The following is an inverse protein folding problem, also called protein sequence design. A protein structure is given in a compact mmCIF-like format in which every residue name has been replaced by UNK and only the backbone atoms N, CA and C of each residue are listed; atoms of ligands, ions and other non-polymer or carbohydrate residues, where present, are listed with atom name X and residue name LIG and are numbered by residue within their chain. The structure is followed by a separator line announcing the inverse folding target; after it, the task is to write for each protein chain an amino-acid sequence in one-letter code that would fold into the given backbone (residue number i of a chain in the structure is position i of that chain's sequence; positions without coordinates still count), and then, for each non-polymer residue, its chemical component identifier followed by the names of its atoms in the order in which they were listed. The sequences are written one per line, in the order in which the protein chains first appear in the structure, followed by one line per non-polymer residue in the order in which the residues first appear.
data_IF_339984319304
#
_entry.id   IF_339984319304
#
_cell.length_a   1.000
_cell.length_b   1.000
_cell.length_c   1.000
_cell.angle_alpha   90.00
_cell.angle_beta   90.00
_cell.angle_gamma   90.00
#
_symmetry.space_group_name_H-M   'P 1'
#
loop_
_entity.id
_entity.type
_entity.pdbx_description
1 polymer ?
#
# COMPACT_ATOMS: atom_id res chain seq x y z
N UNK A 1 -49.27 -13.98 -6.01
CA UNK A 1 -47.74 -14.36 -6.68
C UNK A 1 -47.33 -13.04 -6.07
N UNK A 2 -46.48 -12.97 -5.54
CA UNK A 2 -45.16 -11.68 -5.06
C UNK A 2 -44.30 -11.85 -4.60
N UNK A 3 -43.54 -12.87 -4.17
CA UNK A 3 -41.97 -12.98 -3.65
C UNK A 3 -41.20 -12.20 -4.24
N UNK A 4 -41.11 -10.63 -2.88
CA UNK A 4 -40.15 -10.08 -2.70
C UNK A 4 -38.25 -10.58 -2.65
N UNK A 5 -38.00 -10.50 -3.53
CA UNK A 5 -36.72 -10.47 -3.57
C UNK A 5 -35.90 -9.89 -2.65
N UNK A 6 -35.83 -9.94 -1.75
CA UNK A 6 -35.19 -9.37 -0.39
C UNK A 6 -33.75 -9.93 -1.03
N UNK A 7 -32.64 -9.28 -1.37
CA UNK A 7 -31.46 -9.32 -1.53
C UNK A 7 -30.97 -9.35 -0.57
N UNK A 8 -30.84 -11.03 0.36
CA UNK A 8 -29.76 -11.08 1.26
C UNK A 8 -28.55 -10.35 1.11
N UNK A 9 -28.40 -10.03 1.77
CA UNK A 9 -26.46 -9.55 2.28
C UNK A 9 -26.24 -10.85 2.46
N UNK A 10 -25.32 -11.37 2.08
CA UNK A 10 -24.27 -12.61 2.57
C UNK A 10 -23.28 -12.08 3.51
N UNK A 11 -23.76 -12.85 4.64
CA UNK A 11 -23.46 -12.81 5.49
C UNK A 11 -21.83 -13.31 5.43
N UNK A 12 -20.52 -12.84 5.92
CA UNK A 12 -19.14 -12.77 5.72
C UNK A 12 -19.03 -14.53 6.41
N UNK A 13 -18.37 -15.37 5.41
CA UNK A 13 -17.83 -16.18 5.90
C UNK A 13 -17.18 -16.80 7.13
N UNK A 14 -17.27 -17.60 7.57
CA UNK A 14 -16.84 -17.49 9.02
C UNK A 14 -15.57 -18.05 8.51
N UNK A 15 -14.16 -17.61 9.37
CA UNK A 15 -12.92 -17.77 9.23
C UNK A 15 -12.62 -19.38 8.94
N UNK A 16 -11.71 -19.70 7.26
CA UNK A 16 -11.94 -20.85 7.00
C UNK A 16 -10.17 -20.90 7.34
N UNK A 17 -9.48 -20.19 7.19
CA UNK A 17 -7.75 -20.10 7.49
C UNK A 17 -7.37 -18.73 6.94
N UNK A 18 -5.85 -18.24 7.66
CA UNK A 18 -5.02 -17.21 6.91
C UNK A 18 -4.90 -17.35 5.50
N UNK A 19 -4.82 -18.58 5.18
CA UNK A 19 -3.98 -19.11 3.69
C UNK A 19 -4.93 -18.70 2.40
N UNK A 20 -6.50 -18.85 3.24
CA UNK A 20 -7.56 -18.89 2.12
C UNK A 20 -8.25 -17.75 1.18
N UNK A 21 -8.30 -17.89 0.41
CA UNK A 21 -8.68 -16.31 -0.40
C UNK A 21 -9.58 -15.74 -0.13
N UNK A 22 -10.03 -14.84 -0.13
CA UNK A 22 -11.24 -13.85 0.19
C UNK A 22 -12.48 -14.47 -0.33
N UNK A 23 -11.88 -14.93 -1.86
CA UNK A 23 -13.00 -15.26 -2.55
C UNK A 23 -12.54 -15.71 -4.32
N UNK A 24 -13.69 -16.70 -4.10
CA UNK A 24 -12.93 -17.80 -5.46
C UNK A 24 -12.88 -16.62 -6.84
N UNK A 25 -11.76 -17.40 -7.79
CA UNK A 25 -11.77 -16.22 -9.35
C UNK A 25 -12.71 -16.95 -9.89
N UNK A 26 -13.10 -15.75 -10.78
CA UNK A 26 -13.84 -16.12 -12.16
C UNK A 26 -13.10 -15.91 -13.14
N UNK A 27 -14.20 -16.36 -14.80
CA UNK A 27 -13.22 -16.83 -15.65
C UNK A 27 -12.55 -15.17 -16.26
N UNK A 28 -13.43 -14.22 -15.82
CA UNK A 28 -12.73 -13.00 -16.15
C UNK A 28 -12.29 -12.23 -15.99
N UNK A 29 -11.77 -12.71 -14.19
CA UNK A 29 -10.72 -11.92 -13.45
C UNK A 29 -9.00 -12.17 -13.72
N UNK A 30 -8.44 -12.99 -14.33
CA UNK A 30 -7.50 -12.64 -15.04
C UNK A 30 -7.13 -11.53 -15.90
N UNK A 31 -8.22 -11.40 -17.28
CA UNK A 31 -8.11 -10.17 -17.88
C UNK A 31 -8.20 -8.89 -17.42
N UNK A 32 -9.01 -8.75 -16.26
CA UNK A 32 -9.03 -7.90 -15.23
C UNK A 32 -7.70 -7.04 -14.50
N UNK A 33 -7.51 -8.32 -13.86
CA UNK A 33 -6.10 -8.86 -13.27
C UNK A 33 -5.03 -7.73 -14.01
N UNK A 34 -5.05 -8.49 -15.20
CA UNK A 34 -3.82 -7.71 -16.48
C UNK A 34 -3.98 -6.14 -16.64
N UNK A 35 -5.42 -5.51 -16.77
CA UNK A 35 -5.71 -4.63 -16.53
C UNK A 35 -5.31 -3.51 -15.54
N UNK A 36 -5.35 -3.79 -14.42
CA UNK A 36 -5.11 -3.53 -13.35
C UNK A 36 -3.71 -3.53 -12.91
N UNK A 37 -3.09 -4.40 -13.64
CA UNK A 37 -1.22 -4.63 -13.80
C UNK A 37 -0.76 -3.03 -14.81
N UNK A 38 -1.58 -3.06 -15.37
CA UNK A 38 -1.46 -1.84 -16.62
C UNK A 38 -1.63 -0.81 -15.72
N UNK A 39 -2.62 -0.50 -14.96
CA UNK A 39 -3.32 0.92 -14.08
C UNK A 39 -1.82 0.74 -13.43
N UNK A 40 -1.58 0.39 -12.70
CA UNK A 40 -0.37 -0.37 -11.58
C UNK A 40 0.48 0.26 -12.05
N UNK A 41 1.48 -0.64 -13.35
CA UNK A 41 2.37 0.03 -13.94
C UNK A 41 2.71 0.90 -14.70
N UNK A 42 1.44 1.36 -15.34
CA UNK A 42 1.42 2.94 -15.70
C UNK A 42 1.15 3.92 -15.27
N UNK A 43 0.25 3.88 -14.43
CA UNK A 43 -0.13 5.35 -13.62
C UNK A 43 0.34 5.55 -12.06
N UNK A 44 0.65 4.47 -11.59
CA UNK A 44 1.00 4.42 -10.13
C UNK A 44 2.82 4.87 -9.96
N UNK A 45 3.15 4.45 -10.74
CA UNK A 45 4.55 4.48 -11.20
C UNK A 45 5.20 6.00 -11.87
N UNK A 46 3.94 6.94 -12.19
CA UNK A 46 4.11 7.93 -13.25
C UNK A 46 4.30 7.82 -14.54
N UNK A 47 4.36 8.77 -15.08
CA UNK A 47 4.33 8.93 -16.84
C UNK A 47 6.01 8.53 -16.68
N UNK A 48 6.56 8.17 -17.54
CA UNK A 48 7.98 7.77 -17.68
C UNK A 48 8.60 9.20 -18.62
N UNK A 49 7.82 10.44 -18.83
CA UNK A 49 8.10 11.94 -19.52
C UNK A 49 7.39 12.84 -18.05
N UNK A 50 7.91 14.33 -17.93
CA UNK A 50 7.66 15.05 -17.59
C UNK A 50 6.61 15.91 -18.39
N UNK A 51 6.74 15.68 -19.20
CA UNK A 51 5.55 16.33 -20.44
C UNK A 51 5.56 16.10 -21.10
N UNK A 52 4.13 16.11 -21.96
CA UNK A 52 3.16 15.41 -23.46
C UNK A 52 2.54 16.23 -24.06
N UNK A 53 3.16 16.56 -25.08
CA UNK A 53 2.01 17.43 -26.20
C UNK A 53 2.22 18.54 -25.16
N UNK A 54 3.33 19.56 -24.90
CA UNK A 54 3.32 20.59 -24.06
C UNK A 54 2.36 20.43 -22.83
N UNK A 55 2.13 19.15 -22.68
CA UNK A 55 1.22 19.38 -21.32
C UNK A 55 2.11 18.49 -19.80
N UNK A 56 2.15 19.91 -18.94
CA UNK A 56 3.16 19.46 -17.49
C UNK A 56 2.34 18.39 -16.83
N UNK A 57 3.12 16.79 -16.99
CA UNK A 57 2.69 15.64 -16.15
C UNK A 57 2.92 15.58 -15.10
N UNK A 58 4.41 17.02 -14.49
CA UNK A 58 4.20 17.02 -12.97
C UNK A 58 3.30 17.99 -12.34
N UNK A 59 2.33 18.71 -13.04
CA UNK A 59 1.37 19.53 -12.00
C UNK A 59 2.07 20.80 -11.73
N UNK A 60 3.15 21.26 -12.38
CA UNK A 60 4.15 22.29 -11.45
C UNK A 60 4.68 21.66 -9.95
N UNK A 61 4.54 20.26 -9.82
CA UNK A 61 5.14 19.62 -8.78
C UNK A 61 6.42 19.18 -8.84
N UNK A 62 7.77 19.80 -7.77
CA UNK A 62 8.91 18.80 -8.15
C UNK A 62 9.26 17.43 -7.35
N UNK A 63 10.21 17.06 -7.75
CA UNK A 63 10.75 15.47 -6.88
C UNK A 63 9.90 14.65 -6.71
N UNK A 64 9.99 13.83 -5.41
CA UNK A 64 8.91 12.90 -5.22
C UNK A 64 7.51 13.36 -4.96
N UNK A 65 7.16 14.35 -4.51
CA UNK A 65 5.78 15.25 -4.35
C UNK A 65 4.99 14.99 -6.18
N UNK A 66 5.66 15.30 -6.92
CA UNK A 66 5.28 15.13 -8.33
C UNK A 66 4.45 14.02 -8.91
N UNK A 67 4.92 13.02 -8.36
CA UNK A 67 4.33 11.74 -8.69
C UNK A 67 2.76 11.48 -7.36
N UNK A 68 2.58 11.72 -7.04
CA UNK A 68 1.78 12.12 -6.30
C UNK A 68 0.08 11.80 -6.52
N UNK A 69 -0.36 12.86 -7.55
CA UNK A 69 -1.19 12.99 -8.19
C UNK A 69 -1.51 11.71 -8.72
N UNK A 70 -0.68 10.86 -9.43
CA UNK A 70 -0.82 9.62 -10.06
C UNK A 70 -0.50 8.71 -9.49
N UNK A 71 0.20 8.17 -8.15
CA UNK A 71 -0.42 7.59 -7.37
C UNK A 71 -1.90 7.15 -6.99
N UNK A 72 -2.43 8.53 -6.60
CA UNK A 72 -4.17 8.85 -6.51
C UNK A 72 -4.56 8.23 -7.65
N UNK A 73 -4.67 8.65 -8.51
CA UNK A 73 -4.86 8.34 -9.90
C UNK A 73 -4.98 6.94 -10.14
N UNK A 74 -4.15 6.28 -10.10
CA UNK A 74 -3.20 4.79 -10.39
C UNK A 74 -4.59 4.09 -9.19
N UNK A 75 -4.64 4.28 -7.92
CA UNK A 75 -5.43 4.03 -6.45
C UNK A 75 -6.79 3.99 -6.90
N UNK A 76 -7.73 4.96 -7.52
CA UNK A 76 -8.64 5.26 -7.53
C UNK A 76 -9.47 4.65 -9.16
N UNK A 77 -8.33 4.46 -9.88
CA UNK A 77 -8.93 3.83 -10.95
C UNK A 77 -8.71 2.08 -10.98
N UNK A 78 -7.90 1.83 -10.06
CA UNK A 78 -7.86 0.41 -9.40
C UNK A 78 -9.41 -0.07 -8.62
N UNK A 79 -9.41 1.21 -7.55
CA UNK A 79 -10.92 0.85 -6.94
C UNK A 79 -12.47 0.94 -7.88
N UNK A 80 -12.10 1.98 -8.87
CA UNK A 80 -13.15 1.49 -10.57
C UNK A 80 -13.02 0.65 -10.96
N UNK A 81 -12.32 0.26 -11.34
CA UNK A 81 -11.89 -1.30 -11.80
C UNK A 81 -12.36 -2.44 -10.89
N UNK A 82 -12.62 -2.08 -9.37
CA UNK A 82 -12.70 -3.64 -9.12
C UNK A 82 -14.35 -3.21 -8.80
N UNK A 83 -14.87 -1.79 -8.10
CA UNK A 83 -16.54 -1.97 -8.29
C UNK A 83 -17.47 -2.16 -9.31
N UNK A 84 -16.76 -1.30 -10.81
CA UNK A 84 -17.90 -1.16 -11.82
C UNK A 84 -17.03 -2.54 -13.19
N UNK A 85 -15.30 -2.84 -13.03
CA UNK A 85 -15.23 -3.89 -14.01
C UNK A 85 -15.07 -5.11 -13.66
N UNK A 86 -14.78 -5.48 -12.04
CA UNK A 86 -15.14 -7.04 -11.70
C UNK A 86 -16.37 -7.13 -10.93
N UNK A 87 -16.85 -6.19 -10.28
CA UNK A 87 -18.34 -6.22 -9.70
C UNK A 87 -17.85 -6.57 -8.46
N UNK A 88 -17.24 -6.22 -7.83
CA UNK A 88 -16.87 -6.53 -6.29
C UNK A 88 -17.17 -5.73 -5.49
N UNK A 89 -17.05 -5.52 -4.05
CA UNK A 89 -17.51 -4.58 -3.23
C UNK A 89 -16.27 -4.14 -2.45
N UNK A 90 -15.86 -2.91 -1.89
CA UNK A 90 -14.87 -3.05 -1.32
C UNK A 90 -14.10 -3.20 -0.34
N UNK A 91 -15.02 -4.61 0.36
CA UNK A 91 -14.58 -5.70 1.24
C UNK A 91 -13.75 -6.59 0.29
N UNK A 92 -13.36 -6.91 -0.63
CA UNK A 92 -12.91 -7.48 -1.79
C UNK A 92 -11.68 -6.66 -1.86
N UNK A 93 -11.04 -5.60 -1.35
CA UNK A 93 -10.02 -5.31 -1.16
C UNK A 93 -9.76 -4.60 0.20
N UNK A 94 -10.64 -5.47 1.14
CA UNK A 94 -10.19 -5.36 2.74
C UNK A 94 -10.76 -4.11 3.00
N UNK A 95 -10.98 -2.91 2.32
CA UNK A 95 -11.36 -2.00 3.15
C UNK A 95 -12.86 -2.10 3.67
N UNK A 96 -13.06 -2.00 5.35
CA UNK A 96 -13.80 -2.47 6.00
C UNK A 96 -13.45 -1.40 6.99
N UNK A 97 -14.34 -0.68 8.11
CA UNK A 97 -14.67 -0.09 8.98
C UNK A 97 -13.38 -0.70 9.83
N UNK A 98 -12.50 -0.17 10.72
CA UNK A 98 -11.81 -0.64 11.76
C UNK A 98 -12.60 -0.61 13.14
N UNK A 99 -12.12 -2.05 13.86
CA UNK A 99 -11.80 -2.18 15.24
C UNK A 99 -11.53 -0.90 16.06
N UNK A 100 -12.09 -1.04 17.34
CA UNK A 100 -10.87 -0.62 18.58
C UNK A 100 -9.78 -0.85 18.22
N UNK A 101 -9.87 -2.51 18.39
CA UNK A 101 -9.23 -3.52 18.58
C UNK A 101 -7.71 -3.46 17.33
N UNK A 102 -8.47 -3.04 16.33
CA UNK A 102 -7.94 -3.10 14.79
C UNK A 102 -6.54 -1.80 14.93
N UNK A 103 -7.17 -0.92 15.45
CA UNK A 103 -6.31 0.10 15.84
C UNK A 103 -5.38 0.25 16.95
N UNK A 104 -6.05 -0.95 18.13
CA UNK A 104 -4.79 -1.04 19.06
C UNK A 104 -3.61 -2.02 18.98
N UNK A 105 -3.52 -2.93 17.90
CA UNK A 105 -3.01 -3.39 17.32
C UNK A 105 -1.94 -3.12 16.55
N UNK A 106 -2.97 -2.12 15.56
CA UNK A 106 -1.70 -1.28 14.68
C UNK A 106 -0.62 -0.43 15.47
N UNK A 107 -0.99 0.18 16.99
CA UNK A 107 0.20 0.82 17.33
C UNK A 107 1.00 -0.12 18.52
N UNK A 108 0.52 -1.17 18.93
CA UNK A 108 1.37 -2.03 18.97
C UNK A 108 2.91 -2.93 18.53
N UNK A 109 2.35 -2.76 17.09
CA UNK A 109 3.19 -3.16 15.91
C UNK A 109 3.82 -2.30 15.35
N UNK A 110 3.42 -0.96 15.51
CA UNK A 110 4.13 0.26 15.06
C UNK A 110 5.27 0.21 16.39
N UNK A 111 4.81 0.04 17.50
CA UNK A 111 6.56 0.22 18.70
C UNK A 111 6.81 -0.96 18.52
N UNK A 112 6.60 -2.18 17.89
CA UNK A 112 7.74 -3.46 17.51
C UNK A 112 8.31 -2.58 16.36
N UNK A 113 8.14 -2.31 15.68
CA UNK A 113 8.96 -1.75 14.13
C UNK A 113 9.76 -1.01 14.54
N UNK A 114 9.22 0.05 15.45
CA UNK A 114 10.43 1.13 15.57
C UNK A 114 11.44 0.57 16.76
N UNK A 115 11.01 -0.46 17.70
CA UNK A 115 12.32 -0.88 18.19
C UNK A 115 12.86 -1.70 17.54
N UNK A 116 12.59 -1.89 16.53
CA UNK A 116 13.31 -2.52 15.72
C UNK A 116 14.39 -1.69 15.00
N UNK A 117 13.79 -1.09 14.93
CA UNK A 117 14.31 0.23 13.91
C UNK A 117 15.68 0.67 14.53
N UNK A 118 15.21 1.31 15.74
CA UNK A 118 16.06 1.49 16.87
C UNK A 118 17.67 0.43 16.35
N UNK A 119 17.22 -0.31 17.76
CA UNK A 119 18.22 -1.58 17.58
C UNK A 119 19.07 -1.71 16.34
N UNK A 120 18.15 -1.55 15.39
CA UNK A 120 19.08 -2.10 13.42
C UNK A 120 20.11 -0.48 14.00
N UNK A 121 19.71 0.71 14.14
CA UNK A 121 20.31 1.66 14.06
C UNK A 121 21.88 1.88 14.94
N UNK A 122 21.99 1.47 16.11
CA UNK A 122 22.46 1.00 16.89
C UNK A 122 23.39 -0.08 16.60
N UNK A 123 23.37 -0.97 15.60
CA UNK A 123 24.25 -2.08 15.12
C UNK A 123 24.76 -1.83 13.71
N UNK A 124 24.07 -1.07 12.86
CA UNK A 124 24.56 -0.27 11.76
C UNK A 124 23.40 1.17 11.61
N UNK A 125 24.58 1.73 11.73
CA UNK A 125 23.84 3.17 11.51
C UNK A 125 23.30 3.40 10.03
N UNK A 126 21.93 4.24 9.83
CA UNK A 126 21.56 4.03 9.06
C UNK A 126 22.40 5.04 8.00
N UNK A 127 23.34 4.89 6.92
CA UNK A 127 24.16 5.52 5.95
C UNK A 127 23.16 6.72 5.41
N UNK A 128 23.22 8.11 5.40
CA UNK A 128 22.72 9.17 4.81
C UNK A 128 23.16 8.88 3.26
N UNK A 129 22.20 8.94 2.23
CA UNK A 129 22.01 8.61 1.01
C UNK A 129 21.04 9.64 0.30
N UNK A 130 20.97 9.08 -1.12
CA UNK A 130 20.37 10.67 -1.92
C UNK A 130 18.89 10.12 -1.81
N UNK A 131 18.28 9.40 -1.64
CA UNK A 131 16.94 8.67 -1.32
C UNK A 131 16.28 9.58 0.14
N UNK A 132 16.94 9.46 1.02
CA UNK A 132 16.97 10.29 2.31
C UNK A 132 17.11 11.92 2.19
N UNK A 133 18.12 12.31 1.48
CA UNK A 133 18.57 13.62 1.29
C UNK A 133 17.45 14.31 0.48
N UNK A 134 17.04 13.32 -0.80
CA UNK A 134 15.74 14.34 -1.36
C UNK A 134 14.36 14.22 -0.76
N UNK A 135 13.93 13.55 0.55
CA UNK A 135 13.13 13.69 1.42
C UNK A 135 13.24 14.61 2.26
N UNK A 136 14.43 15.00 2.81
CA UNK A 136 14.49 15.47 4.25
C UNK A 136 14.63 16.77 3.11
N UNK A 137 15.22 17.14 2.07
CA UNK A 137 14.86 18.54 1.57
C UNK A 137 13.51 19.12 1.42
N UNK A 138 12.71 18.75 1.32
CA UNK A 138 11.28 18.95 1.50
C UNK A 138 10.69 19.83 2.31
N UNK A 139 9.55 20.54 2.12
CA UNK A 139 8.57 21.33 2.73
C UNK A 139 8.29 19.93 4.13
N UNK A 140 7.70 20.28 5.23
CA UNK A 140 7.16 19.52 6.09
C UNK A 140 6.28 19.45 5.85
N UNK A 141 5.58 19.84 5.17
CA UNK A 141 3.87 19.74 4.81
C UNK A 141 4.05 19.20 3.50
N UNK A 142 4.95 18.78 2.45
CA UNK A 142 5.47 18.37 1.67
C UNK A 142 5.81 16.64 1.96
N UNK A 143 6.10 16.42 3.25
CA UNK A 143 6.57 14.89 3.68
C UNK A 143 5.56 14.46 4.57
N UNK A 144 4.46 15.22 5.43
CA UNK A 144 3.33 15.15 5.62
C UNK A 144 2.26 14.44 4.39
N UNK A 145 2.54 15.17 3.06
CA UNK A 145 1.39 15.07 1.49
C UNK A 145 1.97 13.56 1.21
N UNK A 146 3.90 13.11 1.43
CA UNK A 146 4.44 11.63 1.16
C UNK A 146 3.79 11.23 1.63
N UNK A 147 3.84 11.25 3.23
CA UNK A 147 3.37 10.31 3.91
C UNK A 147 1.85 9.40 3.72
N UNK A 148 1.33 10.38 3.91
CA UNK A 148 -0.24 9.94 3.84
C UNK A 148 -0.92 9.48 2.46
N UNK A 149 -0.02 10.22 1.44
CA UNK A 149 -0.64 9.40 -0.03
C UNK A 149 0.29 8.07 -0.02
N UNK A 150 1.40 7.73 0.39
CA UNK A 150 1.96 6.53 0.28
C UNK A 150 1.05 5.60 1.08
N UNK A 151 0.67 5.59 2.43
CA UNK A 151 0.03 4.95 3.25
C UNK A 151 -1.40 4.54 2.45
N UNK A 152 -1.87 5.56 2.00
CA UNK A 152 -3.04 5.33 1.04
C UNK A 152 -3.05 4.31 0.05
N UNK A 153 -2.15 4.50 -0.75
CA UNK A 153 -2.36 4.94 -1.94
C UNK A 153 -1.64 3.33 -2.29
N UNK A 154 -0.34 2.85 -1.91
CA UNK A 154 0.28 1.72 -1.62
C UNK A 154 -0.59 0.49 -1.26
N UNK A 155 -1.14 1.27 -0.08
CA UNK A 155 -2.17 0.14 0.80
C UNK A 155 -3.16 -0.97 -0.09
N UNK A 156 -3.58 0.51 -0.75
CA UNK A 156 -4.32 -0.12 -2.29
C UNK A 156 -3.91 -1.10 -3.13
N UNK A 157 -2.96 -0.70 -3.39
CA UNK A 157 -2.65 -1.47 -4.98
C UNK A 157 -1.73 -2.71 -4.23
N UNK A 158 -0.87 -2.65 -3.63
CA UNK A 158 -0.23 -3.88 -3.02
C UNK A 158 -0.86 -4.78 -2.20
N UNK A 159 -1.63 -4.27 -1.12
CA UNK A 159 -2.04 -5.28 0.17
C UNK A 159 -4.09 -5.36 -0.31
N UNK A 160 -4.48 -4.28 -1.03
CA UNK A 160 -5.67 -4.33 -1.52
C UNK A 160 -6.09 -5.16 -2.80
N UNK A 161 -5.49 -4.91 -4.06
CA UNK A 161 -5.77 -4.85 -5.15
C UNK A 161 -4.91 -5.97 -5.20
N UNK A 162 -3.17 -6.32 -5.58
CA UNK A 162 -2.26 -7.33 -5.86
C UNK A 162 -2.30 -8.18 -5.28
N UNK A 163 -2.40 -8.14 -4.06
CA UNK A 163 -2.06 -9.30 -2.85
C UNK A 163 -3.55 -10.27 -3.17
N UNK A 164 -4.85 -9.70 -3.00
CA UNK A 164 -5.99 -10.32 -3.52
C UNK A 164 -6.48 -10.61 -4.55
N UNK A 165 -5.97 -10.07 -5.42
CA UNK A 165 -6.48 -10.57 -7.02
C UNK A 165 -5.55 -11.85 -7.43
N UNK A 166 -3.80 -12.00 -6.96
CA UNK A 166 -3.23 -12.67 -7.18
C UNK A 166 -3.53 -13.84 -6.28
N UNK A 167 -4.00 -13.83 -5.14
CA UNK A 167 -3.84 -14.63 -4.12
C UNK A 167 -5.36 -15.51 -4.66
N UNK A 168 -6.42 -14.47 -5.16
CA UNK A 168 -7.65 -15.60 -5.53
C UNK A 168 -7.04 -16.36 -7.10
N UNK A 169 -6.40 -15.42 -7.93
CA UNK A 169 -6.08 -16.47 -9.19
C UNK A 169 -5.28 -17.66 -8.71
N UNK A 170 -4.76 -17.42 -7.72
CA UNK A 170 -3.23 -18.61 -7.44
C UNK A 170 -3.82 -19.53 -6.63
N UNK A 171 -5.23 -19.37 -5.70
CA UNK A 171 -5.65 -19.68 -4.94
C UNK A 171 -4.72 -20.16 -3.25
N UNK A 172 -3.98 -18.90 -3.55
CA UNK A 172 -3.01 -19.15 -2.19
C UNK A 172 -2.84 -17.77 -1.65
N UNK A 173 -3.03 -17.34 -1.16
CA UNK A 173 -3.38 -15.65 -0.12
C UNK A 173 -1.69 -15.60 -0.01
N UNK A 174 -0.62 -16.40 0.47
CA UNK A 174 0.74 -16.56 0.51
C UNK A 174 1.32 -16.19 -0.81
N UNK A 175 1.17 -16.66 -1.36
CA UNK A 175 1.48 -16.54 -3.40
C UNK A 175 1.08 -14.55 -3.26
N UNK A 176 -0.20 -14.37 -3.14
CA UNK A 176 -0.26 -13.21 -3.46
C UNK A 176 0.75 -12.15 -2.03
N UNK A 177 0.53 -12.58 -1.20
CA UNK A 177 1.41 -11.80 -0.04
C UNK A 177 2.98 -11.62 -0.83
N UNK A 178 3.06 -12.63 -0.86
CA UNK A 178 5.10 -12.70 -1.33
C UNK A 178 5.42 -12.19 -2.68
N UNK A 179 4.49 -12.43 -3.46
CA UNK A 179 4.90 -11.23 -4.74
C UNK A 179 4.11 -10.17 -4.79
N UNK A 180 3.32 -9.58 -3.71
CA UNK A 180 3.13 -8.28 -3.74
C UNK A 180 4.13 -7.82 -2.33
N UNK A 181 4.28 -8.30 -1.75
CA UNK A 181 5.80 -8.01 -0.92
C UNK A 181 7.34 -7.57 -1.55
N UNK A 182 7.49 -8.75 -2.40
CA UNK A 182 8.59 -8.60 -3.72
C UNK A 182 8.42 -6.97 -4.31
N UNK A 183 7.29 -6.76 -4.97
CA UNK A 183 7.16 -5.68 -5.85
C UNK A 183 7.08 -4.52 -5.34
N UNK A 184 6.75 -4.17 -3.89
CA UNK A 184 6.90 -3.67 -2.63
C UNK A 184 8.51 -2.94 -2.37
N UNK A 185 9.36 -3.86 -2.06
CA UNK A 185 10.24 -4.03 -1.80
C UNK A 185 11.27 -3.13 -2.75
N UNK A 186 11.07 -3.67 -4.54
CA UNK A 186 12.13 -3.20 -5.22
C UNK A 186 12.54 -1.67 -5.37
N UNK A 187 11.40 -0.99 -5.56
CA UNK A 187 11.55 0.18 -5.41
C UNK A 187 12.45 0.76 -4.76
N UNK A 188 12.31 0.07 -3.08
CA UNK A 188 12.70 1.01 -2.23
C UNK A 188 14.19 0.59 -2.02
N UNK A 189 14.97 -0.35 -2.51
CA UNK A 189 15.78 -0.87 -2.45
C UNK A 189 16.57 -0.17 -3.64
N UNK A 190 15.63 0.51 -4.85
CA UNK A 190 16.36 1.05 -5.24
C UNK A 190 16.60 2.45 -5.65
N UNK A 191 15.59 3.02 -4.73
CA UNK A 191 15.61 4.51 -4.38
C UNK A 191 16.01 4.73 -3.14
N UNK A 192 16.38 3.65 -2.04
CA UNK A 192 17.24 4.03 -0.90
C UNK A 192 18.73 3.37 -0.30
N UNK A 193 19.08 2.40 -1.54
CA UNK A 193 20.05 1.27 -1.51
C UNK A 193 19.26 -0.09 -0.59
N UNK A 194 20.37 -0.96 -1.04
CA UNK A 194 19.91 -2.34 -0.20
C UNK A 194 20.09 -2.31 1.46
N UNK A 195 20.97 -1.60 2.56
CA UNK A 195 20.53 -1.19 3.43
C UNK A 195 18.95 -0.88 3.96
N UNK A 196 18.20 -0.51 2.74
CA UNK A 196 16.88 0.02 3.94
C UNK A 196 16.08 -1.38 4.12
N UNK A 197 16.63 -2.06 3.33
CA UNK A 197 16.34 -3.80 3.86
C UNK A 197 16.39 -4.40 5.30
N UNK A 198 17.89 -4.01 5.86
CA UNK A 198 18.25 -4.17 7.13
C UNK A 198 17.19 -3.32 8.34
N UNK A 199 16.83 -1.94 7.75
CA UNK A 199 16.14 -1.22 8.80
C UNK A 199 14.71 -1.34 8.79
N UNK A 200 14.25 -1.88 7.23
CA UNK A 200 12.65 -1.30 6.85
C UNK A 200 11.87 -2.53 6.13
N UNK A 201 12.76 -3.54 6.47
CA UNK A 201 12.18 -5.11 5.86
C UNK A 201 11.06 -5.54 7.21
N UNK A 202 11.28 -5.39 7.99
CA UNK A 202 10.51 -5.81 9.43
C UNK A 202 9.27 -5.14 9.74
N UNK A 203 9.49 -3.35 9.06
CA UNK A 203 8.21 -2.84 8.81
C UNK A 203 6.92 -3.19 7.75
N UNK A 204 7.98 -3.56 6.41
CA UNK A 204 7.25 -3.96 5.89
C UNK A 204 6.83 -5.55 5.74
N UNK A 205 6.96 -6.17 6.65
CA UNK A 205 6.64 -7.68 6.96
C UNK A 205 5.75 -7.19 7.93
N UNK A 206 5.76 -6.64 8.80
CA UNK A 206 4.63 -6.05 9.45
C UNK A 206 3.57 -5.87 9.05
N UNK A 207 3.44 -4.79 7.89
CA UNK A 207 2.42 -4.47 7.17
C UNK A 207 1.77 -5.66 6.45
N UNK A 208 2.41 -6.51 5.99
CA UNK A 208 1.82 -7.73 5.46
C UNK A 208 1.00 -9.28 6.40
N UNK A 209 1.92 -9.34 7.32
CA UNK A 209 1.31 -9.64 8.73
C UNK A 209 0.10 -8.92 9.34
N UNK A 210 -0.02 -8.08 9.15
CA UNK A 210 -1.03 -7.32 10.26
C UNK A 210 -2.52 -7.22 8.76
N UNK A 211 -1.72 -7.00 7.73
CA UNK A 211 -2.84 -7.23 6.34
C UNK A 211 -3.30 -8.53 6.60
N UNK A 212 -2.31 -9.69 6.55
CA UNK A 212 -2.90 -10.87 6.49
C UNK A 212 -4.16 -11.69 7.70
N UNK A 213 -3.64 -10.66 9.09
CA UNK A 213 -4.36 -11.64 10.50
C UNK A 213 -5.51 -10.88 10.64
N UNK A 214 -5.81 -9.23 10.06
CA UNK A 214 -6.50 -8.38 10.47
C UNK A 214 -7.66 -8.44 9.57
N UNK A 215 -6.98 -8.54 8.15
CA UNK A 215 -8.05 -8.13 7.22
C UNK A 215 -8.82 -6.62 6.81
N UNK A 216 -7.82 -5.86 7.26
CA UNK A 216 -8.67 -4.17 7.36
C UNK A 216 -7.30 -3.06 6.97
N UNK A 217 -7.71 -3.29 5.63
CA UNK A 217 -6.95 -2.09 5.25
C UNK A 217 -7.03 -1.06 5.60
N UNK A 218 -8.04 -0.65 6.00
CA UNK A 218 -8.19 0.75 6.72
C UNK A 218 -7.30 0.87 7.88
N UNK A 219 -7.12 -0.03 8.87
CA UNK A 219 -6.00 -0.27 9.98
C UNK A 219 -4.69 -0.87 9.27
N UNK A 220 -4.38 -1.02 8.25
CA UNK A 220 -3.10 -1.11 7.30
C UNK A 220 -2.33 0.04 7.41
N UNK A 221 -3.78 0.91 6.75
CA UNK A 221 -2.76 2.21 5.78
C UNK A 221 -2.54 2.99 7.38
N UNK A 222 -3.35 2.83 8.36
CA UNK A 222 -3.03 3.65 10.15
C UNK A 222 -1.54 2.76 9.80
N UNK A 223 -1.53 1.60 10.07
CA UNK A 223 -0.21 1.39 10.41
C UNK A 223 0.92 1.54 9.62
N UNK A 224 1.11 1.23 8.38
CA UNK A 224 1.67 2.17 6.92
C UNK A 224 2.27 3.35 7.77
N UNK A 225 1.21 4.59 8.13
CA UNK A 225 0.98 6.21 8.22
C UNK A 225 1.91 6.46 9.29
N UNK A 226 2.17 5.51 10.36
CA UNK A 226 2.56 5.65 11.61
C UNK A 226 4.04 5.03 11.52
N UNK A 227 4.17 4.12 10.62
CA UNK A 227 5.89 3.79 10.10
C UNK A 227 6.85 4.57 9.58
N UNK A 228 5.49 5.44 8.46
CA UNK A 228 6.15 6.40 8.04
C UNK A 228 6.45 7.98 8.51
N UNK A 229 5.67 7.90 9.78
CA UNK A 229 5.73 9.11 10.69
C UNK A 229 7.06 9.48 11.04
N UNK A 230 8.00 8.60 11.26
CA UNK A 230 9.16 9.30 11.69
C UNK A 230 10.51 9.87 10.82
N UNK A 231 9.77 9.63 9.66
CA UNK A 231 10.41 10.43 8.49
C UNK A 231 10.24 12.36 8.31
N UNK A 232 9.49 12.69 9.31
CA UNK A 232 9.20 14.09 9.88
C UNK A 232 10.58 13.92 10.64
N UNK A 233 11.35 13.41 11.46
CA UNK A 233 12.48 13.55 12.26
C UNK A 233 13.37 14.27 11.48
N UNK A 234 13.87 13.84 10.50
CA UNK A 234 15.17 14.49 10.15
C UNK A 234 14.71 15.33 8.90
N UNK A 235 13.48 15.55 8.81
CA UNK A 235 12.94 16.89 7.79
C UNK A 235 12.90 17.86 8.64
N UNK A 236 12.22 17.79 10.27
CA UNK A 236 12.46 19.05 10.67
C UNK A 236 13.74 19.08 11.51
N UNK A 237 14.48 18.31 11.58
CA UNK A 237 15.69 19.22 12.24
C UNK A 237 16.83 20.03 10.85
N UNK A 238 16.25 19.15 9.65
CA UNK A 238 16.86 20.11 8.72
C UNK A 238 16.60 21.42 8.47
N UNK A 239 15.20 21.81 9.20
CA UNK A 239 14.78 23.26 9.01
C UNK A 239 15.24 24.14 10.35
N UNK A 240 15.85 23.66 11.19
CA UNK A 240 15.72 24.38 12.60
C UNK A 240 17.54 24.63 12.44
#
# INVERSE_FOLDING_TARGET
MAESASQQVVEPVRRVSIGTPAFPPRARDGWLFVVGLLIFWFLFNGPPAGEIGGFDLRFGLEGPASGNPWKWAGALLVVALVIWGERRGLTSLLITKPTGKDIEWAFYVFGGVMAWSWIASLIAPQEDNDGVGTISSMSVAGVVLLIITAAITEEVLYRGYLQERLGSLMRSRWIGAAVSLAMFIAPHVVFFGPSWLFHQLVGSLALVAFTLIRRNLVATMLLHLLINAPILIPTVLAKL
#
